data_IF_485385986888
#
_entry.id   IF_485385986888
#
_cell.length_a   1.000
_cell.length_b   1.000
_cell.length_c   1.000
_cell.angle_alpha   90.00
_cell.angle_beta   90.00
_cell.angle_gamma   90.00
#
_symmetry.space_group_name_H-M   'P 1'
#
loop_
_entity.id
_entity.type
_entity.pdbx_description
1 polymer ?
#
# COMPACT_ATOMS: atom_id res chain seq x y z
N UNK A 1 -19.97 -12.14 -15.08
CA UNK A 1 -20.22 -13.57 -14.01
C UNK A 1 -21.79 -14.40 -14.39
N UNK A 2 -23.04 -13.28 -14.44
CA UNK A 2 -24.27 -13.82 -14.63
C UNK A 2 -24.09 -14.24 -16.63
N UNK A 3 -23.44 -13.86 -17.44
CA UNK A 3 -23.67 -14.74 -18.27
C UNK A 3 -22.31 -15.58 -18.77
N UNK A 4 -21.77 -16.05 -17.78
CA UNK A 4 -20.77 -17.77 -17.53
C UNK A 4 -19.99 -16.87 -17.53
N UNK A 5 -19.21 -15.38 -17.62
CA UNK A 5 -17.35 -14.94 -18.07
C UNK A 5 -17.36 -15.13 -16.70
N UNK A 6 -16.57 -15.58 -15.69
CA UNK A 6 -15.80 -15.78 -14.63
C UNK A 6 -14.09 -14.70 -14.65
N UNK A 7 -14.27 -14.07 -14.46
CA UNK A 7 -13.16 -13.04 -14.38
C UNK A 7 -12.02 -13.38 -12.92
N UNK A 8 -10.53 -13.87 -13.86
CA UNK A 8 -9.71 -14.40 -12.83
C UNK A 8 -8.08 -13.72 -13.17
N UNK A 9 -7.28 -14.23 -11.90
CA UNK A 9 -6.13 -13.68 -12.06
C UNK A 9 -4.93 -14.52 -11.52
N UNK A 10 -3.94 -14.81 -12.59
CA UNK A 10 -2.84 -15.23 -11.45
C UNK A 10 -2.41 -15.07 -10.13
N UNK A 11 -2.42 -15.84 -8.65
CA UNK A 11 -1.47 -15.17 -8.09
C UNK A 11 0.05 -16.25 -8.18
N UNK A 12 0.95 -14.80 -7.69
CA UNK A 12 2.24 -15.25 -7.95
C UNK A 12 2.66 -14.67 -6.69
N UNK A 13 3.83 -15.38 -5.81
CA UNK A 13 4.90 -15.52 -5.26
C UNK A 13 5.97 -14.94 -5.37
N UNK A 14 6.45 -13.45 -4.85
CA UNK A 14 8.34 -13.51 -4.83
C UNK A 14 8.85 -14.54 -3.34
N UNK A 15 10.18 -14.67 -3.12
CA UNK A 15 10.72 -15.29 -2.31
C UNK A 15 11.66 -14.83 -2.12
N UNK A 16 12.28 -14.32 -1.27
CA UNK A 16 13.67 -13.70 -0.81
C UNK A 16 14.02 -14.02 0.88
N UNK A 17 15.28 -14.80 0.83
CA UNK A 17 15.54 -15.35 1.84
C UNK A 17 15.80 -14.42 3.12
N UNK A 18 15.56 -14.74 4.36
CA UNK A 18 15.63 -13.33 4.80
C UNK A 18 16.96 -12.95 5.21
N UNK A 19 18.10 -13.92 5.33
CA UNK A 19 19.66 -13.58 4.99
C UNK A 19 19.90 -12.62 3.85
N UNK A 20 18.96 -12.64 2.49
CA UNK A 20 18.91 -11.55 1.40
C UNK A 20 18.60 -10.70 1.80
N UNK A 21 18.03 -10.05 2.52
CA UNK A 21 16.70 -9.29 3.29
C UNK A 21 17.81 -8.26 3.48
N UNK A 22 18.77 -8.43 4.57
CA UNK A 22 20.04 -7.94 4.97
C UNK A 22 21.19 -7.18 3.95
N UNK A 23 20.61 -7.81 3.02
CA UNK A 23 22.14 -7.43 2.17
C UNK A 23 22.13 -7.23 0.65
N UNK A 24 20.84 -6.89 0.24
CA UNK A 24 20.55 -6.49 -0.72
C UNK A 24 20.58 -5.03 -1.30
N UNK A 25 20.41 -4.94 -2.34
CA UNK A 25 21.12 -3.66 -2.48
C UNK A 25 19.59 -2.42 -2.46
N UNK A 26 18.71 -2.97 -2.57
CA UNK A 26 17.20 -2.60 -2.29
C UNK A 26 16.72 -2.76 -1.17
N UNK A 27 16.33 -2.07 -0.09
CA UNK A 27 15.51 -2.18 0.69
C UNK A 27 14.28 -2.77 0.33
N UNK A 28 14.18 -3.91 1.00
CA UNK A 28 13.02 -5.06 0.39
C UNK A 28 11.38 -4.85 1.14
N UNK A 29 11.63 -3.72 2.00
CA UNK A 29 10.74 -3.09 2.87
C UNK A 29 10.02 -1.64 2.40
N UNK A 30 10.73 -1.06 1.73
CA UNK A 30 10.23 0.34 1.19
C UNK A 30 9.14 -0.35 -0.13
N UNK A 31 8.29 0.01 0.41
CA UNK A 31 6.87 0.24 -0.60
C UNK A 31 7.15 0.85 -1.88
N UNK A 32 7.85 1.71 -1.70
CA UNK A 32 8.33 2.47 -3.38
C UNK A 32 9.12 1.78 -4.40
N UNK A 33 9.62 0.81 -3.95
CA UNK A 33 10.42 -0.01 -4.85
C UNK A 33 9.71 -1.31 -4.85
N UNK A 34 10.67 -2.69 -5.91
CA UNK A 34 9.83 -3.26 -6.45
C UNK A 34 10.67 -4.34 -6.14
N UNK A 35 10.84 -5.63 -6.16
CA UNK A 35 11.65 -6.54 -6.38
C UNK A 35 12.10 -7.07 -7.82
N UNK A 36 13.05 -6.78 -8.21
CA UNK A 36 13.10 -7.35 -9.83
C UNK A 36 13.08 -8.79 -10.20
N UNK A 37 12.16 -9.18 -11.05
CA UNK A 37 11.66 -10.64 -11.27
C UNK A 37 13.12 -11.54 -11.93
N UNK A 38 14.38 -11.09 -12.08
CA UNK A 38 15.09 -11.38 -12.80
C UNK A 38 16.41 -11.95 -11.18
N UNK A 39 15.97 -11.51 -10.30
CA UNK A 39 16.72 -12.05 -9.02
C UNK A 39 15.98 -12.60 -8.11
N UNK A 40 15.00 -12.41 -8.39
CA UNK A 40 13.44 -13.06 -7.07
C UNK A 40 11.96 -13.21 -8.75
N UNK A 41 12.34 -14.39 -9.41
CA UNK A 41 10.97 -14.49 -10.19
C UNK A 41 9.69 -15.18 -9.43
N UNK A 42 8.68 -14.26 -10.42
CA UNK A 42 7.15 -15.00 -9.84
C UNK A 42 7.33 -16.68 -9.85
N UNK A 43 6.39 -17.02 -8.74
CA UNK A 43 6.14 -18.27 -8.10
C UNK A 43 4.72 -18.56 -9.03
N UNK A 44 3.85 -19.27 -9.48
CA UNK A 44 2.76 -18.98 -9.62
C UNK A 44 2.03 -19.96 -8.25
N UNK A 45 1.04 -19.64 -7.41
CA UNK A 45 0.80 -20.44 -5.99
C UNK A 45 -0.77 -20.75 -6.01
N UNK A 46 -1.59 -19.95 -7.29
CA UNK A 46 -2.82 -20.09 -7.17
C UNK A 46 -3.71 -18.77 -7.96
N UNK A 47 -4.79 -19.18 -8.28
CA UNK A 47 -5.64 -18.09 -9.22
C UNK A 47 -6.87 -17.84 -8.37
N UNK A 48 -6.90 -16.39 -8.22
CA UNK A 48 -8.22 -15.82 -7.86
C UNK A 48 -9.35 -15.72 -8.94
N UNK A 49 -10.10 -16.34 -8.78
CA UNK A 49 -11.78 -16.48 -9.87
C UNK A 49 -12.93 -15.45 -8.70
N UNK A 50 -13.23 -14.56 -9.83
CA UNK A 50 -14.94 -14.08 -9.42
C UNK A 50 -15.58 -14.95 -10.24
N UNK A 51 -16.69 -15.95 -9.59
CA UNK A 51 -17.51 -16.71 -9.84
C UNK A 51 -19.07 -16.48 -9.53
N UNK A 52 -18.91 -15.99 -8.35
CA UNK A 52 -20.50 -15.56 -7.79
C UNK A 52 -20.59 -13.97 -7.51
N UNK A 53 -21.60 -13.59 -7.83
CA UNK A 53 -22.50 -12.24 -7.59
C UNK A 53 -23.10 -12.26 -5.56
N UNK A 54 -22.46 -11.63 -4.88
CA UNK A 54 -23.34 -11.66 -3.65
C UNK A 54 -24.84 -11.66 -4.29
N UNK A 55 -25.74 -12.19 -3.34
CA UNK A 55 -27.23 -11.99 -2.90
C UNK A 55 -28.05 -10.19 -2.18
N UNK A 56 -27.26 -9.89 -1.16
CA UNK A 56 -27.38 -9.13 -0.69
C UNK A 56 -25.77 -8.12 -0.75
N UNK A 57 -25.99 -6.93 -1.24
CA UNK A 57 -24.49 -6.65 -1.40
C UNK A 57 -24.46 -5.23 0.01
N UNK A 58 -26.13 -5.12 0.60
CA UNK A 58 -25.40 -4.53 2.19
C UNK A 58 -24.59 -5.47 2.98
N UNK A 59 -25.10 -6.78 3.31
CA UNK A 59 -24.85 -7.63 4.07
C UNK A 59 -23.52 -8.49 4.03
N UNK A 60 -23.17 -8.42 2.55
CA UNK A 60 -22.54 -9.40 2.43
C UNK A 60 -21.21 -8.67 1.87
N UNK A 61 -21.49 -7.45 1.79
CA UNK A 61 -20.27 -6.12 0.69
C UNK A 61 -20.02 -4.94 1.45
N UNK A 62 -21.09 -4.13 1.66
CA UNK A 62 -21.18 -2.89 2.36
C UNK A 62 -20.26 -3.13 3.75
N UNK A 63 -20.54 -4.27 4.48
CA UNK A 63 -20.47 -4.32 6.23
C UNK A 63 -19.00 -5.29 6.04
N UNK A 64 -17.87 -5.10 4.90
CA UNK A 64 -17.19 -6.39 5.10
C UNK A 64 -15.55 -4.83 4.83
N UNK A 65 -15.39 -5.35 5.86
CA UNK A 65 -14.07 -5.18 7.06
C UNK A 65 -12.37 -5.54 6.81
N UNK A 66 -12.15 -5.19 5.58
CA UNK A 66 -10.62 -5.94 5.15
C UNK A 66 -9.70 -4.83 6.47
N UNK A 67 -8.78 -6.05 6.97
CA UNK A 67 -8.38 -5.67 8.62
C UNK A 67 -6.57 -6.42 7.91
N UNK A 68 -5.32 -5.54 7.53
CA UNK A 68 -4.01 -6.31 7.73
C UNK A 68 -3.90 -7.22 8.26
N UNK A 69 -4.00 -6.99 9.82
CA UNK A 69 -3.36 -7.37 10.47
C UNK A 69 -4.24 -8.61 11.67
N UNK A 70 -5.24 -9.55 10.60
CA UNK A 70 -6.12 -10.22 10.35
C UNK A 70 -4.99 -11.25 9.57
N UNK A 71 -3.70 -11.57 9.87
CA UNK A 71 -2.92 -12.81 9.72
C UNK A 71 -3.47 -14.46 10.41
N UNK A 72 -3.30 -15.16 9.38
CA UNK A 72 -3.37 -16.12 9.01
C UNK A 72 -2.33 -17.10 9.98
N UNK A 73 -1.92 -17.83 11.14
CA UNK A 73 -1.03 -18.67 11.65
C UNK A 73 0.38 -18.87 10.73
N UNK A 74 1.52 -18.58 10.70
CA UNK A 74 2.76 -18.86 10.05
C UNK A 74 3.16 -17.71 9.07
N UNK A 75 2.24 -16.85 8.83
CA UNK A 75 2.13 -15.02 8.07
C UNK A 75 3.08 -14.03 9.35
N UNK A 76 4.07 -13.48 9.46
CA UNK A 76 4.09 -12.26 10.04
C UNK A 76 3.82 -10.78 9.65
N UNK A 77 3.80 -9.85 10.13
CA UNK A 77 3.77 -8.86 9.57
C UNK A 77 5.36 -8.29 8.84
N UNK A 78 5.14 -7.42 8.18
CA UNK A 78 6.34 -7.00 7.67
C UNK A 78 6.77 -5.76 8.30
N UNK A 79 7.92 -5.47 8.67
CA UNK A 79 8.33 -4.02 9.27
C UNK A 79 8.35 -3.00 8.58
N UNK A 80 8.14 -3.07 7.03
CA UNK A 80 7.27 -1.75 6.59
C UNK A 80 7.20 -0.96 7.59
N UNK A 81 7.08 0.38 7.26
CA UNK A 81 6.58 1.77 8.42
C UNK A 81 4.74 1.78 7.83
N UNK A 82 4.90 1.93 6.79
CA UNK A 82 3.24 1.85 5.82
C UNK A 82 2.69 0.92 6.18
N UNK A 83 3.14 -0.85 6.23
CA UNK A 83 2.08 -1.42 7.18
C UNK A 83 1.80 -1.43 8.33
N UNK A 84 2.78 -0.59 8.93
CA UNK A 84 2.31 -0.74 10.43
C UNK A 84 1.20 0.39 11.14
N UNK A 85 1.71 1.49 10.62
CA UNK A 85 0.63 2.54 10.06
C UNK A 85 -0.77 1.51 9.96
N UNK A 86 -0.79 0.84 8.56
CA UNK A 86 -2.26 0.81 8.08
C UNK A 86 -2.93 -0.30 8.77
N UNK A 87 -1.92 -1.09 9.69
CA UNK A 87 -2.44 -1.65 10.81
C UNK A 87 -3.28 -0.95 12.05
N UNK A 88 -3.06 0.04 12.30
CA UNK A 88 -3.86 1.10 12.96
C UNK A 88 -5.31 1.46 12.36
N UNK A 89 -5.08 2.39 11.28
CA UNK A 89 -5.58 2.60 10.15
C UNK A 89 -6.91 2.18 10.21
N UNK A 90 -6.58 0.89 9.59
CA UNK A 90 -8.07 0.32 9.39
C UNK A 90 -8.76 -0.33 10.60
N UNK A 91 -8.01 -0.87 11.68
CA UNK A 91 -9.23 -0.97 12.82
C UNK A 91 -10.02 -0.12 12.83
N UNK A 92 -9.03 1.30 13.36
CA UNK A 92 -9.66 2.69 14.09
C UNK A 92 -11.07 2.62 13.20
N UNK A 93 -10.85 3.10 11.18
CA UNK A 93 -11.83 3.11 10.75
C UNK A 93 -12.77 2.39 10.62
N UNK A 94 -12.69 0.84 11.02
CA UNK A 94 -13.64 -0.11 11.23
C UNK A 94 -14.67 -0.03 12.43
N UNK A 95 -14.08 0.63 13.69
CA UNK A 95 -14.58 0.46 14.51
C UNK A 95 -15.80 1.61 14.47
N UNK A 96 -14.69 2.90 13.84
CA UNK A 96 -15.91 3.96 13.87
C UNK A 96 -17.63 4.03 12.92
N UNK A 97 -16.57 3.23 10.90
CA UNK A 97 -17.81 2.91 10.54
C UNK A 97 -18.84 1.83 10.77
N UNK A 98 -18.68 0.07 11.33
CA UNK A 98 -19.39 -0.67 11.53
C UNK A 98 -19.39 -0.97 12.94
N UNK A 99 -18.82 -0.07 14.47
CA UNK A 99 -18.95 -0.93 15.54
C UNK A 99 -17.98 -1.00 16.66
N UNK A 100 -17.50 -1.11 17.57
CA UNK A 100 -16.60 -2.09 18.21
C UNK A 100 -16.24 -3.16 17.63
N UNK A 101 -17.87 -3.90 17.59
CA UNK A 101 -17.75 -5.44 17.06
C UNK A 101 -17.54 -5.97 15.71
N UNK A 102 -17.34 -4.86 14.90
CA UNK A 102 -17.14 -5.53 13.36
C UNK A 102 -16.79 -7.03 13.01
N UNK A 103 -15.98 -7.47 13.99
CA UNK A 103 -15.20 -8.38 13.77
C UNK A 103 -16.22 -9.84 14.15
N UNK A 104 -17.08 -9.36 14.52
CA UNK A 104 -17.96 -10.58 15.16
C UNK A 104 -19.19 -10.46 13.80
N UNK A 105 -19.55 -9.48 12.96
CA UNK A 105 -20.63 -9.44 11.70
C UNK A 105 -20.17 -10.70 10.44
N UNK A 106 -21.28 -10.84 10.06
CA UNK A 106 -21.18 -12.20 9.73
C UNK A 106 -19.83 -12.45 8.37
N UNK A 107 -19.89 -11.51 7.40
CA UNK A 107 -18.90 -10.95 6.43
C UNK A 107 -17.89 -10.97 7.30
N UNK A 108 -17.47 -10.77 8.02
CA UNK A 108 -16.26 -10.60 8.67
C UNK A 108 -15.55 -11.66 9.61
N UNK A 109 -16.77 -12.07 10.29
CA UNK A 109 -16.44 -13.20 11.27
C UNK A 109 -15.27 -14.48 10.81
N UNK A 110 -14.48 -14.86 11.73
CA UNK A 110 -14.13 -16.16 11.54
C UNK A 110 -14.55 -17.31 11.38
N UNK A 111 -14.36 -18.25 10.36
CA UNK A 111 -14.84 -19.21 10.36
C UNK A 111 -14.69 -20.40 11.42
N UNK A 112 -13.15 -20.01 11.84
CA UNK A 112 -12.81 -21.22 12.79
C UNK A 112 -13.11 -20.43 14.07
N UNK A 113 -13.32 -21.25 15.34
CA UNK A 113 -13.54 -20.70 16.59
C UNK A 113 -12.35 -19.65 16.85
N UNK A 114 -12.63 -18.50 17.20
CA UNK A 114 -11.74 -17.41 17.52
C UNK A 114 -12.07 -17.09 18.96
N UNK A 115 -10.84 -17.60 20.34
CA UNK A 115 -11.05 -17.21 21.55
C UNK A 115 -10.50 -15.41 22.11
N UNK A 116 -11.62 -14.76 22.71
CA UNK A 116 -11.50 -13.37 22.80
C UNK A 116 -11.95 -12.84 24.52
N UNK A 117 -10.74 -12.37 24.70
CA UNK A 117 -11.29 -11.53 25.88
C UNK A 117 -12.17 -10.41 25.92
N UNK A 118 -12.37 -10.17 24.75
CA UNK A 118 -13.18 -8.87 24.31
C UNK A 118 -14.92 -9.39 25.03
N UNK A 119 -15.10 -8.38 25.66
CA UNK A 119 -16.95 -8.96 26.42
C UNK A 119 -17.58 -7.36 25.98
N UNK A 120 -17.15 -6.23 25.45
CA UNK A 120 -18.14 -5.70 26.02
C UNK A 120 -18.29 -4.86 24.63
N UNK A 121 -19.33 -3.50 24.59
CA UNK A 121 -19.74 -2.91 23.35
C UNK A 121 -20.74 -3.50 22.25
N UNK A 122 -21.34 -2.33 21.48
CA UNK A 122 -22.54 -3.01 20.89
C UNK A 122 -22.15 -3.80 19.76
N UNK A 123 -23.32 -4.90 19.80
CA UNK A 123 -22.94 -5.58 18.28
C UNK A 123 -22.43 -7.25 18.59
N UNK A 124 -22.22 -7.34 20.28
CA UNK A 124 -21.46 -8.27 20.76
C UNK A 124 -22.54 -9.68 20.91
N UNK A 125 -22.33 -10.60 19.78
CA UNK A 125 -23.14 -11.81 19.74
C UNK A 125 -22.65 -13.33 20.39
N UNK A 126 -21.45 -13.47 20.45
CA UNK A 126 -20.91 -14.62 21.08
C UNK A 126 -19.65 -13.66 22.49
N UNK A 127 -20.03 -14.54 23.62
CA UNK A 127 -18.73 -14.51 24.87
C UNK A 127 -18.38 -16.48 24.73
N UNK A 128 -17.40 -16.25 24.37
CA UNK A 128 -16.95 -18.39 24.34
C UNK A 128 -16.25 -18.20 25.76
N UNK A 129 -15.89 -17.66 27.17
CA UNK A 129 -15.85 -17.74 28.45
C UNK A 129 -15.95 -16.57 29.41
N UNK A 130 -16.37 -17.07 30.61
CA UNK A 130 -16.91 -15.97 31.94
C UNK A 130 -15.23 -15.18 31.77
N UNK A 131 -14.08 -15.86 31.91
CA UNK A 131 -13.00 -14.93 32.54
C UNK A 131 -12.30 -13.79 31.25
N UNK A 132 -11.89 -12.91 32.08
CA UNK A 132 -11.30 -11.93 31.01
C UNK A 132 -10.17 -11.51 31.26
N UNK A 133 -9.27 -12.49 31.62
CA UNK A 133 -7.98 -12.56 31.29
C UNK A 133 -7.37 -13.68 31.74
N UNK A 134 -6.08 -13.71 31.02
CA UNK A 134 -5.60 -15.16 30.76
C UNK A 134 -3.80 -14.69 31.79
N UNK A 135 -3.21 -15.98 32.46
CA UNK A 135 -3.77 -16.88 33.05
C UNK A 135 -5.19 -17.05 34.13
N UNK A 136 -5.88 -17.80 34.12
CA UNK A 136 -7.01 -18.20 34.91
C UNK A 136 -7.10 -19.73 34.86
N UNK A 137 -7.78 -19.98 36.40
CA UNK A 137 -8.56 -21.04 36.77
C UNK A 137 -9.65 -21.89 36.26
N UNK A 138 -10.44 -21.41 35.19
CA UNK A 138 -11.85 -21.64 35.43
C UNK A 138 -11.82 -21.89 33.22
N UNK A 139 -10.35 -21.97 32.89
CA UNK A 139 -10.64 -22.65 31.49
C UNK A 139 -10.83 -21.85 30.01
N UNK A 140 -10.76 -20.31 30.80
CA UNK A 140 -10.89 -18.95 29.71
C UNK A 140 -9.90 -19.31 28.26
N UNK A 141 -9.93 -18.57 28.00
CA UNK A 141 -8.45 -18.21 26.66
C UNK A 141 -7.45 -18.41 27.08
N UNK A 142 -6.58 -19.00 26.92
CA UNK A 142 -4.84 -18.59 26.91
C UNK A 142 -4.13 -18.58 26.04
N UNK A 143 -3.08 -17.73 25.98
CA UNK A 143 -2.54 -17.47 25.26
C UNK A 143 -1.31 -18.63 24.45
N UNK A 144 -1.72 -19.04 23.48
CA UNK A 144 -1.33 -19.84 22.54
C UNK A 144 0.52 -19.47 22.67
N UNK A 145 1.09 -20.66 22.88
CA UNK A 145 1.85 -20.87 22.62
C UNK A 145 2.88 -19.92 21.15
N UNK A 146 3.76 -19.79 21.11
CA UNK A 146 3.90 -19.10 19.63
C UNK A 146 4.46 -20.34 18.67
N UNK A 147 3.55 -21.04 18.46
CA UNK A 147 3.43 -21.96 17.22
C UNK A 147 4.00 -21.33 15.95
N UNK A 148 4.31 -20.04 15.65
CA UNK A 148 5.16 -19.74 13.95
C UNK A 148 6.62 -19.54 14.43
N UNK A 149 7.05 -20.54 15.46
CA UNK A 149 8.74 -20.21 15.09
C UNK A 149 9.25 -19.12 14.78
N UNK A 150 10.77 -18.58 15.19
CA UNK A 150 11.75 -17.91 14.30
C UNK A 150 10.89 -17.40 13.42
N UNK A 151 10.13 -18.11 12.17
CA UNK A 151 9.75 -17.68 11.10
C UNK A 151 9.13 -15.98 10.82
N UNK A 152 8.26 -16.23 11.96
CA UNK A 152 7.16 -15.12 12.32
C UNK A 152 7.76 -13.67 13.20
N UNK A 153 9.68 -13.83 13.22
CA UNK A 153 9.98 -13.08 14.20
C UNK A 153 11.01 -12.08 13.63
N UNK A 154 10.47 -10.87 13.69
CA UNK A 154 11.88 -10.01 12.58
C UNK A 154 12.64 -9.30 13.73
N UNK A 155 13.97 -9.69 13.41
CA UNK A 155 14.68 -9.91 14.95
C UNK A 155 15.22 -7.94 14.08
N UNK A 156 15.58 -6.85 14.66
CA UNK A 156 15.92 -5.58 14.40
C UNK A 156 17.20 -5.11 15.53
N UNK A 157 18.57 -5.51 14.31
CA UNK A 157 19.47 -5.41 15.05
C UNK A 157 20.26 -3.80 15.22
N UNK A 158 20.98 -3.36 16.31
CA UNK A 158 21.25 -2.14 16.67
C UNK A 158 20.30 -1.18 17.72
N UNK A 159 20.46 -0.39 17.74
CA UNK A 159 19.98 1.02 18.41
C UNK A 159 18.75 1.85 17.83
N UNK A 160 18.13 1.53 19.02
CA UNK A 160 16.94 2.23 19.07
C UNK A 160 17.02 3.90 18.90
N UNK A 161 16.58 4.37 18.02
CA UNK A 161 16.91 6.15 17.45
C UNK A 161 16.14 6.25 17.32
N UNK A 162 15.60 7.89 18.55
CA UNK A 162 14.53 8.71 17.97
C UNK A 162 14.91 9.48 16.74
N UNK A 163 14.41 9.86 15.92
CA UNK A 163 14.85 10.73 14.39
C UNK A 163 13.60 11.17 13.86
N UNK A 164 14.21 12.51 13.58
CA UNK A 164 13.44 13.33 12.88
C UNK A 164 13.37 12.86 11.24
N UNK A 165 12.25 12.45 10.35
CA UNK A 165 12.69 12.37 8.78
C UNK A 165 13.07 13.47 8.47
N UNK A 166 14.50 12.24 8.07
CA UNK A 166 15.36 13.43 6.85
C UNK A 166 15.59 12.52 5.70
N UNK A 167 15.51 13.27 4.59
CA UNK A 167 15.37 12.49 3.47
C UNK A 167 16.90 11.84 3.36
N UNK A 168 17.52 11.04 3.02
CA UNK A 168 18.42 10.18 2.81
C UNK A 168 19.32 10.71 1.87
N UNK A 169 20.55 10.92 1.71
CA UNK A 169 21.28 11.33 0.20
C UNK A 169 22.01 9.91 -0.53
N UNK A 170 21.80 8.90 -0.01
CA UNK A 170 22.11 7.65 -0.19
C UNK A 170 20.59 6.85 -0.54
N UNK A 171 19.43 7.59 -0.52
CA UNK A 171 18.54 6.83 -1.42
C UNK A 171 18.08 6.76 -2.66
N UNK A 172 18.21 5.46 -3.10
CA UNK A 172 18.32 5.61 -4.77
C UNK A 172 16.55 5.75 -5.05
N UNK A 173 15.92 6.94 -5.44
CA UNK A 173 15.03 7.01 -5.96
C UNK A 173 14.22 6.91 -7.28
N UNK A 174 15.40 6.96 -8.07
CA UNK A 174 15.78 7.41 -9.62
C UNK A 174 15.68 5.81 -10.75
N UNK A 175 16.99 5.54 -10.08
CA UNK A 175 17.76 4.29 -11.17
C UNK A 175 16.56 3.02 -11.63
N UNK A 176 15.48 2.55 -10.28
CA UNK A 176 14.94 1.78 -11.02
C UNK A 176 13.35 2.06 -11.49
N UNK A 177 12.89 3.65 -11.62
CA UNK A 177 12.42 3.90 -12.28
C UNK A 177 12.49 4.41 -13.51
N UNK A 178 13.48 4.52 -13.33
CA UNK A 178 14.55 5.06 -14.70
C UNK A 178 14.77 3.72 -15.28
N UNK A 179 14.95 2.46 -15.08
CA UNK A 179 14.96 1.25 -15.40
C UNK A 179 13.94 0.66 -15.98
N UNK A 180 12.15 0.89 -15.61
CA UNK A 180 11.17 0.76 -15.98
C UNK A 180 11.32 1.76 -17.20
N UNK A 181 11.44 2.65 -17.44
CA UNK A 181 11.14 3.75 -18.42
C UNK A 181 11.64 3.37 -19.81
N UNK A 182 13.45 3.19 -19.26
CA UNK A 182 14.34 2.81 -20.56
C UNK A 182 14.20 1.02 -21.23
N UNK A 183 14.08 1.02 -20.31
CA UNK A 183 14.36 -1.45 -20.55
C UNK A 183 13.02 -1.72 -20.59
N UNK A 184 11.77 -1.38 -19.62
CA UNK A 184 10.39 -2.38 -19.76
C UNK A 184 9.70 -2.02 -20.36
N UNK A 185 9.44 -0.55 -20.20
CA UNK A 185 8.39 0.48 -21.07
C UNK A 185 8.47 0.51 -22.56
N UNK A 186 7.43 -0.29 -23.28
CA UNK A 186 7.70 -0.22 -24.83
C UNK A 186 7.16 1.46 -25.35
N UNK A 187 7.58 2.05 -26.75
CA UNK A 187 7.22 2.99 -27.06
C UNK A 187 5.61 3.57 -26.69
N UNK A 188 5.03 3.18 -27.08
CA UNK A 188 3.54 3.78 -26.73
C UNK A 188 3.65 3.55 -25.21
N UNK A 189 3.71 2.63 -24.11
CA UNK A 189 3.79 3.13 -22.72
C UNK A 189 4.27 4.20 -22.44
N UNK A 190 5.69 4.56 -22.97
CA UNK A 190 6.35 5.78 -22.71
C UNK A 190 5.77 7.15 -22.99
N UNK A 191 5.25 6.87 -24.07
CA UNK A 191 4.01 8.16 -24.45
C UNK A 191 2.82 7.95 -23.79
N UNK A 192 2.24 7.63 -23.45
CA UNK A 192 1.01 7.42 -22.51
C UNK A 192 1.52 7.82 -21.18
N UNK A 193 2.52 7.56 -20.80
CA UNK A 193 3.17 8.21 -19.17
C UNK A 193 3.15 9.52 -19.36
N UNK A 194 3.57 10.03 -20.67
CA UNK A 194 4.12 11.45 -20.63
C UNK A 194 3.02 12.27 -21.04
N UNK A 195 2.12 11.93 -21.81
CA UNK A 195 0.55 12.26 -21.93
C UNK A 195 -0.27 12.45 -20.75
N UNK A 196 -0.25 11.71 -19.75
CA UNK A 196 -0.77 11.41 -18.34
C UNK A 196 -0.07 12.51 -17.33
N UNK A 197 1.07 12.52 -17.56
CA UNK A 197 1.66 13.63 -16.69
C UNK A 197 1.74 14.92 -16.95
N UNK A 198 1.69 15.30 -18.42
CA UNK A 198 1.29 16.50 -18.93
C UNK A 198 0.17 16.88 -18.48
N UNK A 199 -0.99 16.08 -18.82
CA UNK A 199 -2.48 16.05 -18.13
C UNK A 199 -2.56 16.59 -17.08
N UNK A 200 -1.98 15.83 -15.90
CA UNK A 200 -1.86 16.24 -14.41
C UNK A 200 -0.94 18.06 -14.07
N UNK A 201 0.07 17.87 -14.88
CA UNK A 201 0.77 18.95 -14.35
C UNK A 201 0.35 20.07 -15.13
N UNK A 202 -0.69 20.37 -15.92
CA UNK A 202 -0.87 21.41 -16.75
C UNK A 202 -2.19 22.01 -16.10
N UNK A 203 -2.96 20.89 -15.10
CA UNK A 203 -4.12 21.73 -14.40
C UNK A 203 -3.98 21.94 -12.86
N UNK A 204 -3.44 23.45 -13.84
CA UNK A 204 -3.95 24.67 -12.19
C UNK A 204 -2.20 24.69 -11.12
N UNK A 205 -1.33 23.72 -12.02
CA UNK A 205 0.24 23.48 -11.01
C UNK A 205 1.00 24.38 -11.01
N UNK A 206 1.38 25.73 -9.78
CA UNK A 206 2.16 26.72 -9.91
C UNK A 206 3.53 26.39 -10.44
N UNK A 207 4.03 27.25 -11.23
CA UNK A 207 5.20 27.01 -11.46
C UNK A 207 6.51 26.71 -10.69
N UNK A 208 6.31 26.90 -9.20
CA UNK A 208 7.35 26.54 -8.61
C UNK A 208 7.69 25.15 -8.59
N UNK A 209 6.04 24.33 -8.11
CA UNK A 209 6.15 23.16 -8.26
C UNK A 209 6.49 22.40 -9.86
N UNK A 210 5.76 23.30 -10.62
CA UNK A 210 6.42 22.45 -12.19
C UNK A 210 8.06 22.38 -12.55
N UNK A 211 8.68 23.61 -11.96
CA UNK A 211 10.03 23.19 -11.92
C UNK A 211 10.55 21.85 -11.28
N UNK A 212 10.41 22.08 -10.21
CA UNK A 212 10.72 20.82 -8.95
C UNK A 212 10.09 19.08 -9.73
N UNK A 213 8.75 19.42 -10.64
CA UNK A 213 8.22 18.24 -11.06
C UNK A 213 9.66 17.58 -12.70
N UNK A 214 10.10 18.77 -13.00
CA UNK A 214 10.17 18.69 -14.09
C UNK A 214 12.31 18.15 -13.88
N UNK A 215 12.35 18.77 -12.77
CA UNK A 215 13.84 18.32 -12.39
C UNK A 215 13.57 16.44 -11.79
N UNK A 216 12.18 16.36 -11.08
CA UNK A 216 12.23 15.02 -10.92
C UNK A 216 12.25 14.05 -11.60
N UNK A 217 11.43 14.22 -12.80
CA UNK A 217 11.28 13.53 -14.10
C UNK A 217 12.25 12.70 -15.11
N UNK A 218 13.78 14.67 -14.92
CA UNK A 218 15.46 14.17 -15.58
C UNK A 218 15.84 13.06 -14.86
N UNK A 219 15.56 13.15 -13.65
CA UNK A 219 16.20 12.74 -12.33
C UNK A 219 16.29 10.61 -12.83
N UNK A 220 14.60 10.66 -13.42
CA UNK A 220 14.68 9.38 -13.98
C UNK A 220 14.92 9.35 -14.77
N UNK A 221 14.33 9.60 -16.04
CA UNK A 221 14.82 9.83 -17.62
C UNK A 221 15.23 11.19 -18.33
N UNK A 222 16.27 11.10 -18.44
CA UNK A 222 16.39 12.98 -19.52
C UNK A 222 15.07 13.28 -20.55
N UNK A 223 15.00 12.34 -21.41
CA UNK A 223 14.55 11.99 -22.47
C UNK A 223 12.78 12.60 -22.31
N UNK A 224 12.50 11.57 -21.06
CA UNK A 224 10.99 11.68 -20.19
C UNK A 224 10.41 13.12 -20.21
N UNK A 225 11.64 13.47 -19.23
CA UNK A 225 11.39 14.66 -18.52
C UNK A 225 11.35 15.61 -19.46
N UNK A 226 12.13 16.00 -20.49
CA UNK A 226 12.07 17.16 -21.43
C UNK A 226 10.95 16.88 -22.33
N UNK A 227 10.30 16.15 -22.63
CA UNK A 227 8.75 15.37 -23.46
C UNK A 227 8.21 16.25 -22.24
N UNK A 228 7.72 15.95 -21.17
CA UNK A 228 6.71 15.99 -19.96
C UNK A 228 6.85 17.54 -20.40
N UNK A 229 8.52 18.36 -19.85
CA UNK A 229 8.68 19.97 -19.84
C UNK A 229 7.81 20.86 -20.91
N UNK A 230 8.12 20.09 -22.19
CA UNK A 230 7.53 20.63 -23.83
C UNK A 230 6.41 20.60 -23.13
N UNK A 231 5.39 19.53 -23.35
CA UNK A 231 4.33 19.05 -23.23
C UNK A 231 3.63 19.97 -22.20
N UNK A 232 3.81 20.12 -21.04
CA UNK A 232 2.80 21.35 -20.63
C UNK A 232 3.28 22.66 -20.41
N UNK A 233 4.96 23.23 -21.20
CA UNK A 233 4.65 24.12 -21.83
C UNK A 233 3.86 24.81 -22.85
N UNK A 234 3.92 23.58 -23.88
CA UNK A 234 2.93 23.75 -24.88
C UNK A 234 1.51 23.99 -24.74
N UNK A 235 1.00 23.17 -23.43
CA UNK A 235 -0.65 23.29 -23.13
C UNK A 235 -0.63 24.30 -22.71
N UNK A 236 -0.04 25.31 -21.84
CA UNK A 236 -0.12 26.58 -20.73
C UNK A 236 0.27 27.72 -21.54
N UNK A 237 0.78 27.51 -22.47
CA UNK A 237 1.19 29.15 -23.63
C UNK A 237 0.38 28.79 -25.12
N UNK A 238 -0.76 27.34 -25.21
CA UNK A 238 -1.69 27.44 -25.90
C UNK A 238 -2.88 28.23 -25.40
N UNK A 239 -3.06 27.84 -24.05
CA UNK A 239 -3.83 28.94 -23.29
C UNK A 239 -3.50 30.11 -23.11
N UNK A 240 -3.31 31.06 -24.69
CA UNK A 240 -2.97 31.88 -24.09
C UNK A 240 -4.03 33.04 -23.42
N UNK A 241 -3.85 32.93 -22.09
CA UNK A 241 -4.68 33.59 -21.05
C UNK A 241 -4.01 34.47 -20.07
N UNK A 242 -3.29 35.56 -20.13
CA UNK A 242 -2.59 36.36 -19.72
C UNK A 242 -3.26 36.51 -17.87
N UNK A 243 -4.29 35.75 -17.59
CA UNK A 243 -4.61 35.58 -15.85
C UNK A 243 -3.51 34.80 -15.67
N UNK A 244 -3.36 33.51 -15.87
CA UNK A 244 -2.42 32.85 -15.12
C UNK A 244 -0.84 32.92 -15.23
N UNK A 245 -0.47 33.30 -15.76
CA UNK A 245 0.82 34.42 -15.68
C UNK A 245 1.02 35.60 -14.48
N UNK A 246 -0.35 36.43 -14.62
CA UNK A 246 -0.32 37.30 -13.40
C UNK A 246 -0.32 37.11 -12.39
N UNK A 247 -1.36 35.85 -12.02
CA UNK A 247 -1.24 35.21 -10.70
C UNK A 247 -0.19 34.56 -10.06
N UNK A 248 1.08 33.99 -10.94
CA UNK A 248 2.21 33.62 -10.91
C UNK A 248 2.96 34.25 -10.68
N UNK A 249 3.18 35.75 -10.78
CA UNK A 249 3.83 36.77 -10.89
C UNK A 249 3.63 37.85 -9.03
N UNK A 250 2.36 38.04 -8.77
CA UNK A 250 1.63 38.48 -7.88
C UNK A 250 2.15 37.27 -6.47
N UNK A 251 3.02 36.12 -6.54
CA UNK A 251 2.96 35.43 -5.40
C UNK A 251 4.78 35.46 -5.09
N UNK A 252 5.19 35.99 -6.41
CA UNK A 252 6.98 35.93 -6.03
C UNK A 252 7.15 37.21 -5.73
N UNK A 253 6.25 38.12 -5.90
CA UNK A 253 6.60 39.65 -5.00
C UNK A 253 6.59 39.69 -3.81
N UNK A 254 5.58 38.89 -3.44
CA UNK A 254 5.05 38.89 -2.05
C UNK A 254 6.33 37.84 -0.90
N UNK A 255 6.93 37.22 -1.01
CA UNK A 255 8.05 36.09 -0.18
C UNK A 255 9.35 37.57 -0.65
#
# INVERSE_FOLDING_TARGET
IRDGNNPSWTLNWQIMPYEDAKTYNINPFDLTKVWPHADYPLIEVGKLVLDRNPTDFHTEIEQAAFEPNNMVPGVGLSPDKMLLARGFAYSDAHRARLGVNYKQIPVNGAKCPVYSYSKDGAGRTQNVSDPVYAPNSYGGPAAQPDTRGEAGLWHSDGDMVRQAYTLRKDDDDWSQAGTLVRVVMYEAARGRLVDNVVGHLSDGVSEKVLLRAFEYWRNIDPDVGDKIESGVREKLGGASDAEGLASAKSIAETE
#
